data_IF_746026379350
#
_entry.id   IF_746026379350
#
_cell.length_a   1.000
_cell.length_b   1.000
_cell.length_c   1.000
_cell.angle_alpha   90.00
_cell.angle_beta   90.00
_cell.angle_gamma   90.00
#
_symmetry.space_group_name_H-M   'P 1'
#
loop_
_entity.id
_entity.type
_entity.pdbx_description
1 polymer ?
#
# COMPACT_ATOMS: atom_id res chain seq x y z
N UNK A 1 7.14 7.62 -34.17
CA UNK A 1 7.78 8.77 -32.96
C UNK A 1 7.43 7.65 -31.63
N UNK A 2 8.35 7.54 -31.23
CA UNK A 2 8.14 6.56 -29.76
C UNK A 2 8.11 8.24 -28.63
N UNK A 3 7.03 8.03 -28.45
CA UNK A 3 7.09 9.14 -26.93
C UNK A 3 7.98 8.33 -26.19
N UNK A 4 8.58 9.56 -25.55
CA UNK A 4 9.38 9.20 -24.17
C UNK A 4 8.49 8.56 -23.01
N UNK A 5 7.90 7.84 -23.37
CA UNK A 5 7.20 7.61 -21.55
C UNK A 5 8.08 8.15 -20.13
N UNK A 6 6.99 9.14 -20.09
CA UNK A 6 7.56 10.07 -18.51
C UNK A 6 7.63 8.70 -17.59
N UNK A 7 8.86 8.90 -16.64
CA UNK A 7 9.06 7.97 -15.98
C UNK A 7 7.71 7.95 -14.95
N UNK A 8 7.33 6.69 -14.58
CA UNK A 8 6.27 6.66 -13.62
C UNK A 8 6.58 7.38 -12.33
N UNK A 9 5.33 8.53 -12.00
CA UNK A 9 5.04 8.85 -10.74
C UNK A 9 3.96 8.43 -10.01
N UNK A 10 4.75 7.79 -8.61
CA UNK A 10 3.72 7.22 -7.43
C UNK A 10 3.71 7.85 -6.05
N UNK A 11 1.74 8.40 -6.12
CA UNK A 11 1.88 8.83 -4.97
C UNK A 11 1.47 7.25 -3.97
N UNK A 12 1.76 7.98 -2.76
CA UNK A 12 1.38 6.95 -1.84
C UNK A 12 0.66 7.43 -0.74
N UNK A 13 -0.83 7.74 -0.29
CA UNK A 13 -1.84 7.71 0.51
C UNK A 13 -1.74 6.42 2.03
N UNK A 14 -0.94 6.97 3.09
CA UNK A 14 -1.19 6.40 4.00
C UNK A 14 -1.53 6.84 5.38
N UNK A 15 -1.52 5.70 6.56
CA UNK A 15 -1.86 6.35 7.87
C UNK A 15 -0.71 6.63 8.69
N UNK A 16 0.64 6.08 8.28
CA UNK A 16 1.92 6.71 9.03
C UNK A 16 2.98 6.38 8.47
N UNK A 17 4.07 7.07 9.13
CA UNK A 17 5.41 6.93 8.32
C UNK A 17 5.60 5.34 8.09
N UNK A 18 5.50 4.07 9.06
CA UNK A 18 5.87 3.11 9.10
C UNK A 18 5.20 2.20 7.57
N UNK A 19 4.06 2.56 7.40
CA UNK A 19 3.35 2.61 5.83
C UNK A 19 4.16 3.13 5.17
N UNK A 20 4.06 4.39 5.07
CA UNK A 20 4.44 4.73 3.52
C UNK A 20 6.09 4.43 3.60
N UNK A 21 7.28 4.25 4.78
CA UNK A 21 8.33 3.43 4.38
C UNK A 21 8.59 1.60 3.91
N UNK A 22 7.39 1.11 4.13
CA UNK A 22 7.08 -0.71 3.99
C UNK A 22 7.01 -0.01 2.44
N UNK A 23 5.91 1.08 1.99
CA UNK A 23 5.21 1.11 0.53
C UNK A 23 6.17 1.47 -0.20
N UNK A 24 7.37 2.73 0.43
CA UNK A 24 8.17 3.50 -0.61
C UNK A 24 9.23 2.09 -0.76
N UNK A 25 9.82 1.35 -0.44
CA UNK A 25 10.87 0.95 0.05
C UNK A 25 10.32 0.06 -0.56
N UNK A 26 9.32 -0.91 -1.24
CA UNK A 26 8.65 -2.29 -1.96
C UNK A 26 8.94 -1.52 -3.31
N UNK A 27 8.54 -0.53 -3.87
CA UNK A 27 8.15 0.15 -4.83
C UNK A 27 9.80 0.92 -5.34
N UNK A 28 10.54 1.10 -4.56
CA UNK A 28 11.74 1.83 -5.12
C UNK A 28 12.83 0.28 -5.02
N UNK A 29 12.52 -1.05 -4.54
CA UNK A 29 13.21 -2.10 -5.01
C UNK A 29 12.92 -2.53 -6.15
N UNK A 30 11.85 -2.10 -6.51
CA UNK A 30 11.49 -2.82 -8.10
C UNK A 30 11.63 -1.49 -8.95
N UNK A 31 12.85 0.17 -8.35
CA UNK A 31 13.25 0.08 -9.78
C UNK A 31 12.20 1.59 -9.83
N UNK A 32 11.20 2.05 -9.04
CA UNK A 32 10.52 3.67 -8.86
C UNK A 32 11.18 4.01 -8.10
N UNK A 33 11.51 5.41 -8.73
CA UNK A 33 12.32 7.13 -8.44
C UNK A 33 11.61 7.96 -7.86
N UNK A 34 10.65 7.75 -8.26
CA UNK A 34 9.54 9.21 -8.34
C UNK A 34 8.01 8.98 -7.31
N UNK A 35 8.82 8.96 -6.05
CA UNK A 35 7.56 8.62 -4.79
C UNK A 35 7.34 9.93 -4.53
N UNK A 36 6.07 9.78 -4.22
CA UNK A 36 5.41 11.03 -3.56
C UNK A 36 4.87 11.01 -2.24
N UNK A 37 5.12 11.25 -0.77
CA UNK A 37 4.33 11.24 -0.03
C UNK A 37 2.95 11.60 0.20
N UNK A 38 2.05 11.11 0.49
CA UNK A 38 0.70 11.87 1.32
C UNK A 38 0.36 11.10 2.59
N UNK A 39 0.77 11.55 4.08
CA UNK A 39 0.96 10.65 5.33
C UNK A 39 0.19 11.72 6.19
N UNK A 40 -0.72 11.11 6.85
CA UNK A 40 -0.76 11.58 8.01
C UNK A 40 -0.41 12.40 8.91
N UNK A 41 -0.53 13.58 9.01
CA UNK A 41 0.63 14.58 10.21
C UNK A 41 0.67 13.92 11.53
N UNK A 42 1.66 13.62 12.16
CA UNK A 42 1.53 13.31 13.46
C UNK A 42 0.74 14.20 14.55
N UNK A 43 -0.22 13.34 15.30
CA UNK A 43 -0.99 13.66 16.06
C UNK A 43 -2.11 15.19 15.99
N UNK A 44 -3.14 14.86 14.62
CA UNK A 44 -4.05 15.76 14.49
C UNK A 44 -5.41 14.63 14.03
N UNK A 45 -5.42 13.52 13.83
CA UNK A 45 -6.11 12.15 13.33
C UNK A 45 -5.71 11.51 13.57
N UNK A 46 -7.05 10.46 13.33
CA UNK A 46 -6.79 8.65 13.54
C UNK A 46 -5.92 8.74 11.81
N UNK A 47 -5.25 7.98 11.73
CA UNK A 47 -4.79 7.60 10.06
C UNK A 47 -5.10 7.01 9.45
N UNK A 48 -6.19 5.69 9.94
CA UNK A 48 -7.16 5.09 8.93
C UNK A 48 -8.40 6.95 8.57
N UNK A 49 -8.83 7.88 9.50
CA UNK A 49 -9.57 8.92 9.33
C UNK A 49 -9.09 9.60 7.83
N UNK A 50 -7.90 10.14 8.28
CA UNK A 50 -7.22 10.64 7.41
C UNK A 50 -7.04 9.87 5.59
N UNK A 51 -6.60 8.97 5.82
CA UNK A 51 -6.57 7.95 4.20
C UNK A 51 -8.18 7.70 3.88
N UNK A 52 -9.31 7.74 4.16
CA UNK A 52 -10.51 7.11 4.21
C UNK A 52 -11.24 9.17 3.96
N UNK A 53 -10.42 10.29 4.04
CA UNK A 53 -11.07 11.47 4.25
C UNK A 53 -10.37 12.02 3.05
N UNK A 54 -9.35 11.65 2.59
CA UNK A 54 -8.09 12.24 1.32
C UNK A 54 -7.98 11.29 0.33
N UNK A 55 -8.83 10.15 0.33
CA UNK A 55 -8.90 8.80 -0.43
C UNK A 55 -9.47 9.65 -1.86
N UNK A 56 -11.27 10.59 -1.69
CA UNK A 56 -11.51 11.26 -2.89
C UNK A 56 -10.81 12.22 -3.15
N UNK A 57 -10.07 12.91 -2.83
CA UNK A 57 -9.11 14.26 -3.19
C UNK A 57 -7.64 13.67 -3.76
N UNK A 58 -7.12 12.60 -3.26
CA UNK A 58 -6.46 11.53 -4.04
C UNK A 58 -6.44 11.09 -5.75
N UNK A 59 -8.14 10.75 -5.84
CA UNK A 59 -8.67 9.85 -6.95
C UNK A 59 -9.22 10.67 -7.72
N UNK A 60 -9.35 11.77 -7.36
CA UNK A 60 -9.64 13.25 -8.07
C UNK A 60 -8.90 13.47 -8.71
N UNK A 61 -7.76 14.25 -8.04
CA UNK A 61 -6.25 14.61 -8.37
C UNK A 61 -5.30 13.27 -9.52
N UNK A 62 -5.95 12.00 -8.90
CA UNK A 62 -5.15 11.01 -10.60
C UNK A 62 -5.77 11.26 -11.47
N UNK A 63 -6.81 11.54 -11.77
CA UNK A 63 -8.55 11.57 -12.67
C UNK A 63 -7.92 12.57 -13.53
N UNK A 64 -7.38 13.76 -12.73
CA UNK A 64 -7.20 15.09 -13.42
C UNK A 64 -5.87 14.68 -14.39
N UNK A 65 -5.03 13.49 -14.05
CA UNK A 65 -3.81 13.56 -15.08
C UNK A 65 -3.49 12.17 -15.53
N UNK A 66 -4.29 11.46 -15.13
CA UNK A 66 -4.01 10.09 -15.85
C UNK A 66 -4.24 10.32 -17.43
N UNK A 67 -4.79 11.55 -17.71
CA UNK A 67 -4.74 10.57 -19.35
C UNK A 67 -3.39 11.89 -20.22
N UNK A 68 -2.88 12.29 -19.16
CA UNK A 68 -1.22 13.14 -20.34
C UNK A 68 -0.13 12.92 -18.76
N UNK A 69 -0.20 12.16 -17.85
CA UNK A 69 0.72 11.56 -16.91
C UNK A 69 0.92 10.23 -16.93
N UNK A 70 2.11 9.53 -16.72
CA UNK A 70 2.46 8.91 -16.01
C UNK A 70 2.31 8.49 -14.47
N UNK A 71 1.19 8.53 -13.76
CA UNK A 71 0.77 8.16 -12.94
C UNK A 71 0.40 7.43 -11.94
N UNK A 72 0.90 6.46 -10.73
CA UNK A 72 -0.30 5.70 -9.97
C UNK A 72 -0.09 6.07 -8.46
N UNK A 73 -1.89 5.97 -8.12
CA UNK A 73 -2.16 6.07 -6.44
C UNK A 73 -1.93 4.28 -5.94
N UNK A 74 -0.97 4.61 -4.93
CA UNK A 74 -1.44 3.05 -3.94
C UNK A 74 -1.57 4.16 -2.66
N UNK A 75 -2.54 3.20 -2.05
CA UNK A 75 -3.46 4.14 -0.85
C UNK A 75 -2.67 2.14 -0.01
N UNK A 76 -2.01 2.58 1.40
CA UNK A 76 -2.20 1.58 2.61
C UNK A 76 -2.98 2.09 3.76
N UNK A 77 -3.75 1.08 4.21
CA UNK A 77 -4.73 1.51 5.04
C UNK A 77 -5.19 -0.12 6.00
N UNK A 78 -4.89 0.41 7.07
CA UNK A 78 -5.25 -0.83 8.16
C UNK A 78 -6.48 -1.06 7.62
N UNK A 79 -6.89 -2.40 8.58
CA UNK A 79 -8.55 -3.27 8.15
C UNK A 79 -9.20 -2.76 10.04
N UNK A 80 -7.88 -2.69 10.34
CA UNK A 80 -8.68 -2.56 12.14
C UNK A 80 -9.23 -3.96 12.08
N UNK A 81 -10.39 -3.81 12.67
CA UNK A 81 -11.33 -4.88 13.40
C UNK A 81 -12.89 -5.07 11.74
N UNK A 82 -12.20 -4.25 10.70
CA UNK A 82 -12.89 -4.63 9.76
C UNK A 82 -12.49 -5.61 8.66
N UNK A 83 -13.14 -6.11 7.83
CA UNK A 83 -12.43 -7.64 7.02
C UNK A 83 -11.75 -6.26 6.17
N UNK A 84 -11.13 -6.85 4.75
CA UNK A 84 -10.47 -6.16 4.01
C UNK A 84 -11.67 -5.28 2.97
N UNK A 85 -12.34 -6.29 2.57
CA UNK A 85 -13.93 -6.15 1.78
C UNK A 85 -14.26 -4.94 1.96
N UNK A 86 -14.50 -4.56 3.96
CA UNK A 86 -15.38 -4.00 4.14
C UNK A 86 -14.49 -2.81 4.26
N UNK A 87 -13.23 -2.62 4.30
CA UNK A 87 -12.62 -1.66 3.93
C UNK A 87 -12.24 -0.75 3.04
N UNK A 88 -11.88 -1.52 1.40
CA UNK A 88 -11.84 -1.32 0.06
C UNK A 88 -13.46 -0.53 -0.13
N UNK A 89 -14.37 -1.14 0.12
CA UNK A 89 -15.93 -1.18 0.58
C UNK A 89 -15.93 0.51 0.87
N UNK A 90 -15.80 1.30 1.96
CA UNK A 90 -15.67 2.04 2.80
C UNK A 90 -14.44 3.57 1.70
N UNK A 91 -13.72 3.22 1.20
CA UNK A 91 -12.83 4.25 0.07
C UNK A 91 -13.65 4.29 -1.13
N UNK A 92 -14.19 3.13 -1.57
CA UNK A 92 -14.80 3.39 -2.91
C UNK A 92 -15.80 4.05 -2.68
N UNK A 93 -16.74 3.89 -1.84
CA UNK A 93 -18.29 4.25 -1.69
C UNK A 93 -17.76 6.27 -1.34
N UNK A 94 -18.22 7.14 -2.40
CA UNK A 94 -19.41 6.82 -3.24
C UNK A 94 -18.94 6.58 -4.41
N UNK A 95 -17.34 6.87 -4.79
CA UNK A 95 -17.06 6.81 -5.96
C UNK A 95 -16.20 5.83 -6.39
N UNK A 96 -16.30 4.55 -6.63
CA UNK A 96 -15.22 3.46 -6.96
C UNK A 96 -14.20 3.93 -8.22
N UNK A 97 -13.61 2.96 -7.69
CA UNK A 97 -12.35 3.20 -9.12
C UNK A 97 -12.38 2.01 -9.79
N UNK A 98 -11.77 2.41 -11.28
CA UNK A 98 -12.20 1.30 -12.46
C UNK A 98 -11.17 0.19 -12.20
N UNK A 99 -11.74 -0.49 -12.74
CA UNK A 99 -10.01 -1.90 -13.02
C UNK A 99 -9.25 -1.31 -14.21
N UNK A 100 -9.44 -0.09 -14.88
CA UNK A 100 -8.55 0.49 -15.58
C UNK A 100 -7.66 1.34 -14.90
N UNK A 101 -8.07 1.76 -13.80
CA UNK A 101 -7.06 2.50 -13.11
C UNK A 101 -5.77 2.20 -12.46
N UNK A 102 -4.44 2.88 -12.60
CA UNK A 102 -3.45 2.70 -11.73
C UNK A 102 -3.60 2.74 -10.40
N UNK A 103 -4.22 2.32 -9.66
CA UNK A 103 -4.66 2.74 -8.22
C UNK A 103 -4.83 1.22 -7.54
N UNK A 104 -3.97 1.45 -6.77
CA UNK A 104 -3.76 -0.17 -5.82
C UNK A 104 -3.87 0.34 -4.66
N UNK A 105 -5.24 -0.35 -3.19
CA UNK A 105 -5.23 -0.25 -2.41
C UNK A 105 -4.60 -1.46 -1.49
N UNK A 106 -3.86 -1.24 -0.47
CA UNK A 106 -3.43 -2.62 0.55
C UNK A 106 -3.71 -2.36 1.76
N UNK A 107 -4.34 -3.09 2.05
CA UNK A 107 -5.25 -3.56 3.33
C UNK A 107 -4.69 -4.28 4.43
N UNK A 108 -3.55 -4.43 4.78
CA UNK A 108 -2.87 -5.17 5.73
C UNK A 108 -3.71 -5.60 7.04
N UNK A 109 -4.81 -6.94 7.02
CA UNK A 109 -5.56 -7.12 7.86
C UNK A 109 -6.26 -6.99 8.91
N UNK A 110 -5.06 -6.74 9.87
CA UNK A 110 -5.10 -6.15 11.06
C UNK A 110 -4.08 -4.90 11.43
N UNK A 111 -3.04 -5.14 10.98
CA UNK A 111 -2.35 -3.74 10.76
C UNK A 111 -0.77 -3.98 10.13
N UNK A 112 0.12 -3.04 9.77
CA UNK A 112 1.18 -3.26 8.99
C UNK A 112 1.96 -4.18 9.48
N UNK A 113 2.24 -4.59 10.87
CA UNK A 113 2.93 -5.14 11.75
C UNK A 113 2.78 -6.61 11.24
N UNK A 114 1.41 -6.91 11.19
CA UNK A 114 1.41 -8.53 10.67
C UNK A 114 1.96 -8.87 9.72
N UNK A 115 1.96 -8.04 8.76
CA UNK A 115 2.80 -8.68 7.52
C UNK A 115 4.37 -8.33 7.80
N UNK A 116 5.13 -7.73 8.71
CA UNK A 116 6.50 -6.96 9.38
C UNK A 116 6.62 -8.94 9.96
N UNK A 117 5.37 -9.18 10.74
CA UNK A 117 5.57 -10.39 11.46
C UNK A 117 5.95 -11.94 10.91
N UNK A 118 4.92 -11.63 9.64
CA UNK A 118 5.32 -13.00 8.68
C UNK A 118 6.37 -13.03 8.40
N UNK A 119 7.15 -11.24 7.89
CA UNK A 119 7.84 -11.12 6.94
C UNK A 119 9.36 -11.10 7.86
N UNK A 120 9.40 -11.95 9.22
CA UNK A 120 10.17 -11.74 9.74
C UNK A 120 10.80 -13.10 10.17
N UNK A 121 9.32 -14.07 9.45
CA UNK A 121 10.08 -15.66 9.39
C UNK A 121 9.20 -16.05 10.94
N UNK A 122 8.01 -15.24 11.27
CA UNK A 122 7.10 -15.72 13.05
C UNK A 122 5.78 -16.24 12.15
N UNK A 123 5.00 -16.96 12.94
CA UNK A 123 3.90 -17.84 12.50
C UNK A 123 2.76 -16.66 12.91
N UNK A 124 1.84 -16.39 12.25
CA UNK A 124 1.30 -15.27 12.63
C UNK A 124 -0.54 -15.43 12.24
N UNK A 125 -1.46 -14.65 13.05
CA UNK A 125 -2.64 -14.73 12.76
C UNK A 125 -2.86 -13.11 12.29
N UNK A 126 -4.03 -12.77 11.36
CA UNK A 126 -4.84 -11.88 10.64
C UNK A 126 -5.88 -11.53 11.52
N UNK A 127 -5.75 -11.97 12.78
CA UNK A 127 -6.74 -11.33 14.01
C UNK A 127 -6.09 -10.53 15.22
N UNK A 128 -4.76 -11.03 15.40
CA UNK A 128 -4.13 -10.67 16.02
C UNK A 128 -2.83 -9.15 16.51
N UNK A 129 -2.87 -8.50 17.36
CA UNK A 129 -2.46 -7.05 17.03
C UNK A 129 -0.66 -7.47 17.12
N UNK A 130 -0.04 -7.05 16.47
CA UNK A 130 1.45 -7.37 16.89
C UNK A 130 2.35 -5.97 17.17
N UNK A 131 1.86 -4.80 17.41
CA UNK A 131 2.26 -3.41 17.57
C UNK A 131 3.17 -3.22 18.60
N UNK A 132 2.62 -3.91 19.74
CA UNK A 132 3.57 -3.92 20.73
C UNK A 132 5.03 -5.15 20.51
N UNK A 133 5.11 -5.73 19.54
CA UNK A 133 6.44 -6.46 19.13
C UNK A 133 7.23 -5.43 18.38
N UNK A 134 6.46 -4.48 17.49
CA UNK A 134 7.04 -4.09 16.39
C UNK A 134 7.47 -1.99 16.96
N UNK A 135 7.33 -2.08 18.24
CA UNK A 135 7.33 -0.78 19.35
C UNK A 135 8.69 0.15 18.62
N UNK A 136 9.79 -0.77 18.94
CA UNK A 136 11.24 -0.15 18.65
C UNK A 136 12.16 -0.76 18.03
N UNK A 137 12.66 0.32 17.06
CA UNK A 137 13.79 0.36 16.07
C UNK A 137 13.67 -0.60 15.11
N UNK A 138 12.45 -1.30 14.64
CA UNK A 138 12.45 -1.94 13.58
C UNK A 138 11.99 -1.63 12.51
N UNK A 139 13.31 -1.59 11.42
CA UNK A 139 12.79 -0.45 10.36
C UNK A 139 12.07 -1.90 8.98
N UNK A 140 10.41 -0.86 8.85
CA UNK A 140 9.82 -1.65 7.77
C UNK A 140 10.67 -1.64 6.55
N UNK A 141 11.37 -1.04 5.94
CA UNK A 141 12.37 -0.83 4.97
C UNK A 141 12.71 -2.13 4.71
N UNK A 142 13.34 -2.77 5.68
CA UNK A 142 13.70 -4.36 5.74
C UNK A 142 13.33 -5.61 5.02
N UNK A 143 12.06 -5.42 5.74
CA UNK A 143 10.75 -6.50 5.31
C UNK A 143 10.04 -5.96 3.63
N UNK A 144 9.87 -4.97 3.60
CA UNK A 144 9.63 -4.43 2.07
C UNK A 144 10.79 -4.70 1.23
N UNK A 145 12.35 -4.52 1.23
CA UNK A 145 13.06 -4.95 0.48
C UNK A 145 13.23 -6.30 0.42
N UNK A 146 13.07 -6.92 1.55
CA UNK A 146 13.10 -8.44 1.34
C UNK A 146 11.88 -9.12 0.52
N UNK A 147 10.30 -8.37 0.97
CA UNK A 147 9.47 -8.61 0.22
C UNK A 147 9.25 -8.25 -1.34
N UNK A 148 9.56 -7.58 -1.60
CA UNK A 148 9.93 -7.07 -3.23
C UNK A 148 11.14 -7.66 -4.11
N UNK A 149 12.42 -7.96 -3.75
CA UNK A 149 13.67 -8.60 -3.89
C UNK A 149 13.87 -9.92 -3.61
N UNK A 150 13.22 -10.95 -2.68
CA UNK A 150 13.31 -12.16 -2.68
C UNK A 150 12.14 -13.15 -2.89
N UNK A 151 11.23 -12.52 -1.73
CA UNK A 151 9.43 -13.31 -2.20
C UNK A 151 9.00 -13.06 -3.53
N UNK A 152 8.84 -11.72 -3.92
CA UNK A 152 7.65 -11.74 -4.98
C UNK A 152 8.18 -12.43 -6.42
N UNK A 153 9.39 -12.35 -6.61
CA UNK A 153 10.13 -12.99 -7.55
C UNK A 153 10.15 -14.74 -7.69
N UNK A 154 9.85 -15.23 -6.64
CA UNK A 154 9.52 -16.83 -6.00
C UNK A 154 8.33 -16.70 -5.97
N UNK A 155 7.06 -16.19 -6.08
CA UNK A 155 5.55 -15.97 -5.48
C UNK A 155 5.46 -16.05 -4.04
N UNK A 156 4.48 -15.69 -3.98
CA UNK A 156 4.26 -15.73 -2.56
C UNK A 156 3.74 -16.85 -2.45
N UNK A 157 3.66 -17.70 -0.86
CA UNK A 157 3.84 -19.39 -0.58
C UNK A 157 1.92 -18.85 -0.42
N UNK A 158 1.52 -20.18 -0.55
CA UNK A 158 -0.20 -20.00 -0.23
C UNK A 158 -0.44 -20.02 1.08
N UNK A 159 0.46 -20.33 2.62
CA UNK A 159 0.01 -20.05 3.80
C UNK A 159 0.52 -18.57 3.74
N UNK A 160 0.83 -18.05 3.07
CA UNK A 160 0.83 -16.52 3.40
C UNK A 160 -0.07 -15.51 3.80
N UNK A 161 -0.14 -14.40 4.37
CA UNK A 161 -1.15 -13.47 4.83
C UNK A 161 -2.30 -13.51 3.89
N UNK A 162 -3.73 -13.78 3.77
CA UNK A 162 -4.51 -13.73 2.88
C UNK A 162 -4.83 -11.96 2.28
N UNK A 163 -4.27 -10.85 3.22
CA UNK A 163 -4.14 -9.43 3.11
C UNK A 163 -2.81 -9.58 2.52
N UNK A 164 -1.84 -9.75 2.39
CA UNK A 164 -0.55 -9.74 1.54
C UNK A 164 -1.08 -10.67 0.25
N UNK A 165 -1.87 -11.37 -0.12
CA UNK A 165 -2.25 -12.26 -1.09
C UNK A 165 -3.20 -10.76 -2.10
N UNK A 166 -3.90 -10.60 -1.39
CA UNK A 166 -4.80 -9.61 -1.83
C UNK A 166 -3.98 -8.47 -2.67
N UNK A 167 -2.80 -7.70 -1.24
CA UNK A 167 -1.73 -6.64 -2.27
C UNK A 167 -1.37 -7.35 -3.22
N UNK A 168 -1.21 -8.33 -3.49
CA UNK A 168 -0.83 -8.75 -4.91
C UNK A 168 -1.46 -8.77 -6.23
N UNK A 169 -2.71 -9.15 -5.77
CA UNK A 169 -3.84 -8.93 -6.67
C UNK A 169 -3.45 -7.13 -7.35
N UNK A 170 -3.43 -6.47 -6.08
CA UNK A 170 -3.85 -5.17 -6.10
C UNK A 170 -2.71 -4.29 -7.15
N UNK A 171 -1.87 -5.55 -7.06
CA UNK A 171 -0.22 -4.88 -7.40
C UNK A 171 -0.61 -4.64 -8.86
N UNK A 172 -1.29 -5.68 -9.27
CA UNK A 172 -1.53 -6.06 -10.99
C UNK A 172 -2.09 -5.04 -11.37
N UNK A 173 -2.75 -4.55 -10.91
CA UNK A 173 -3.51 -2.95 -11.00
C UNK A 173 -2.88 -2.15 -11.80
N UNK A 174 -1.78 -2.14 -11.21
CA UNK A 174 -0.44 -0.90 -11.43
C UNK A 174 0.49 -1.26 -12.64
N UNK A 175 0.30 -0.72 -13.59
CA UNK A 175 1.18 -0.50 -15.30
C UNK A 175 2.44 0.41 -15.44
N UNK A 176 2.94 0.28 -13.74
CA UNK A 176 4.34 1.03 -13.55
C UNK A 176 5.56 0.22 -14.08
N UNK A 177 5.44 -0.65 -15.09
CA UNK A 177 6.92 -1.05 -16.05
C UNK A 177 7.50 0.13 -17.02
#
# INVERSE_FOLDING_TARGET
MTTSRHKPQLVILCEDLRHYHFARKFFQSRGLKKIIPNICPKGRRSGEQYVREHYAQELKAYRSKANYLNIALVVVIDADLKSIDERIKSLDDPNPRSDTENIAIFVPARNIETWIHYLNGHDYNEKDSYKSLYNKGISPSKFAEKLAKKICPQGLQDDAPSSLHHACQELKRLQID
#
